data_IF_946984397042
#
_entry.id   IF_946984397042
#
_cell.length_a   1.000
_cell.length_b   1.000
_cell.length_c   1.000
_cell.angle_alpha   90.00
_cell.angle_beta   90.00
_cell.angle_gamma   90.00
#
_symmetry.space_group_name_H-M   'P 1'
#
loop_
_entity.id
_entity.type
_entity.pdbx_description
1 polymer ?
#
# COMPACT_ATOMS: atom_id res chain seq x y z
N UNK A 1 -3.84 -24.72 -14.26
CA UNK A 1 -2.59 -24.32 -14.31
C UNK A 1 -2.40 -22.34 -14.75
N UNK A 2 -2.61 -22.32 -13.62
CA UNK A 2 -2.27 -20.50 -13.22
C UNK A 2 -1.81 -19.63 -14.33
N UNK A 3 -0.55 -19.94 -14.94
CA UNK A 3 0.23 -19.18 -16.11
C UNK A 3 -0.93 -19.30 -17.23
N UNK A 4 -1.99 -20.20 -17.62
CA UNK A 4 -2.75 -20.37 -18.56
C UNK A 4 -3.97 -19.21 -18.60
N UNK A 5 -4.44 -19.50 -17.33
CA UNK A 5 -5.46 -18.85 -16.70
C UNK A 5 -5.27 -17.28 -16.77
N UNK A 6 -4.06 -16.90 -16.25
CA UNK A 6 -3.82 -15.57 -16.90
C UNK A 6 -3.29 -15.19 -18.15
N UNK A 7 -2.47 -15.95 -18.86
CA UNK A 7 -2.68 -15.48 -20.50
C UNK A 7 -3.89 -15.17 -21.30
N UNK A 8 -5.00 -16.02 -20.76
CA UNK A 8 -5.80 -16.02 -21.33
C UNK A 8 -6.88 -14.55 -20.70
N UNK A 9 -6.90 -14.32 -19.56
CA UNK A 9 -7.16 -12.93 -18.88
C UNK A 9 -6.86 -11.72 -19.50
N UNK A 10 -5.70 -11.66 -19.98
CA UNK A 10 -4.76 -10.97 -20.69
C UNK A 10 -4.85 -10.82 -21.97
N UNK A 11 -4.90 -11.94 -22.89
CA UNK A 11 -5.70 -11.73 -24.33
C UNK A 11 -7.25 -11.72 -24.32
N UNK A 12 -8.38 -12.02 -23.46
CA UNK A 12 -9.58 -10.96 -23.17
C UNK A 12 -9.12 -9.47 -23.44
N UNK A 13 -8.62 -9.22 -22.03
CA UNK A 13 -8.45 -7.97 -22.17
C UNK A 13 -7.88 -7.32 -23.65
N UNK A 14 -6.99 -7.73 -24.30
CA UNK A 14 -6.42 -7.23 -25.58
C UNK A 14 -7.60 -7.30 -26.56
N UNK A 15 -8.67 -8.49 -26.51
CA UNK A 15 -9.85 -8.53 -27.21
C UNK A 15 -10.35 -6.98 -26.89
N UNK A 16 -10.63 -7.26 -26.53
CA UNK A 16 -11.82 -6.00 -25.52
C UNK A 16 -11.34 -4.64 -25.82
N UNK A 17 -9.80 -4.33 -25.76
CA UNK A 17 -8.98 -3.26 -25.89
C UNK A 17 -8.99 -3.11 -28.07
N UNK A 18 -8.77 -4.18 -28.44
CA UNK A 18 -9.03 -3.82 -30.25
C UNK A 18 -10.28 -3.67 -30.71
N UNK A 19 -11.45 -3.90 -29.92
CA UNK A 19 -12.95 -4.03 -30.19
C UNK A 19 -13.16 -2.58 -29.93
N UNK A 20 -12.36 -1.84 -29.33
CA UNK A 20 -12.80 -0.53 -29.31
C UNK A 20 -11.86 0.68 -29.41
N UNK A 21 -10.75 0.34 -30.58
CA UNK A 21 -10.00 0.51 -31.30
C UNK A 21 -8.77 1.95 -30.22
N UNK A 22 -9.06 1.02 -28.98
CA UNK A 22 -7.91 1.85 -28.59
C UNK A 22 -6.31 1.33 -28.62
N UNK A 23 -5.61 2.29 -28.69
CA UNK A 23 -4.31 2.08 -29.00
C UNK A 23 -3.33 1.55 -27.75
N UNK A 24 -2.93 0.37 -27.41
CA UNK A 24 -2.07 0.50 -26.26
C UNK A 24 -0.88 -0.79 -26.51
N UNK A 25 0.18 -0.84 -25.27
CA UNK A 25 1.32 -1.84 -25.09
C UNK A 25 0.79 -2.69 -24.16
N UNK A 26 1.78 -3.70 -24.32
CA UNK A 26 1.89 -4.97 -22.85
C UNK A 26 2.79 -4.60 -22.25
N UNK A 27 2.83 -4.57 -21.13
CA UNK A 27 4.59 -4.13 -20.19
C UNK A 27 4.30 -5.62 -19.35
N UNK A 28 5.50 -6.28 -19.06
CA UNK A 28 5.74 -6.99 -18.14
C UNK A 28 6.18 -6.52 -16.54
N UNK A 29 5.42 -6.76 -15.46
CA UNK A 29 6.07 -6.39 -14.31
C UNK A 29 7.06 -5.70 -13.97
N UNK A 30 7.85 -6.95 -14.69
CA UNK A 30 9.22 -6.36 -13.96
C UNK A 30 9.71 -5.00 -15.09
N UNK A 31 9.52 -4.98 -16.27
CA UNK A 31 9.70 -4.50 -17.47
C UNK A 31 9.20 -2.46 -16.95
N UNK A 32 7.81 -3.15 -16.44
CA UNK A 32 7.67 -1.59 -16.09
C UNK A 32 8.32 -0.59 -15.80
N UNK A 33 8.36 0.90 -16.04
CA UNK A 33 8.93 1.83 -15.13
C UNK A 33 8.18 3.00 -16.02
N UNK A 34 8.41 4.47 -15.89
CA UNK A 34 8.02 5.94 -15.52
C UNK A 34 7.85 5.72 -17.15
N UNK A 35 8.72 5.62 -18.02
CA UNK A 35 8.64 5.35 -19.70
C UNK A 35 7.47 4.94 -19.91
N UNK A 36 6.61 3.92 -20.01
CA UNK A 36 5.99 3.54 -20.22
C UNK A 36 4.93 3.96 -19.77
N UNK A 37 4.18 4.87 -18.92
CA UNK A 37 3.45 5.45 -18.30
C UNK A 37 3.37 7.03 -18.42
N UNK A 38 4.48 7.40 -19.23
CA UNK A 38 4.44 9.11 -19.55
C UNK A 38 3.47 9.47 -20.83
N UNK A 39 2.67 8.64 -21.18
CA UNK A 39 2.31 9.00 -22.29
C UNK A 39 0.60 8.08 -22.80
N UNK A 40 0.45 7.91 -21.78
CA UNK A 40 -0.88 7.12 -21.44
C UNK A 40 -2.04 7.74 -20.69
N UNK A 41 -3.06 7.39 -21.14
CA UNK A 41 -4.77 7.59 -20.54
C UNK A 41 -5.09 7.11 -19.36
N UNK A 42 -4.86 5.83 -19.58
CA UNK A 42 -5.67 4.58 -18.28
C UNK A 42 -3.89 3.57 -18.42
N UNK A 43 -3.58 3.27 -16.70
CA UNK A 43 -2.95 1.77 -17.12
C UNK A 43 -4.07 0.98 -16.59
N UNK A 44 -3.68 -0.24 -17.29
CA UNK A 44 -4.96 -1.50 -16.62
C UNK A 44 -4.08 -2.69 -16.26
N UNK A 45 -4.32 -3.36 -14.91
CA UNK A 45 -3.58 -3.48 -14.47
C UNK A 45 -3.65 -5.53 -14.35
N UNK A 46 -3.06 -6.11 -15.02
CA UNK A 46 -4.24 -7.58 -15.25
C UNK A 46 -2.98 -8.61 -14.19
N UNK A 47 -3.79 -8.99 -12.85
CA UNK A 47 -3.19 -9.73 -11.90
C UNK A 47 -4.08 -9.79 -10.79
N UNK A 48 -3.86 -9.69 -9.31
CA UNK A 48 -4.51 -9.75 -8.25
C UNK A 48 -4.07 -8.17 -7.72
N UNK A 49 -4.10 -8.00 -6.56
CA UNK A 49 -4.21 -7.01 -5.40
C UNK A 49 -2.71 -6.23 -5.68
N UNK A 50 -2.21 -7.59 -5.46
CA UNK A 50 -0.49 -7.13 -5.40
C UNK A 50 0.37 -7.08 -6.98
N UNK A 51 -0.83 -6.92 -7.73
CA UNK A 51 0.06 -6.55 -9.52
C UNK A 51 -0.66 -4.89 -9.67
N UNK A 52 -2.01 -4.40 -8.67
CA UNK A 52 -2.46 -2.99 -8.88
C UNK A 52 -1.92 -2.53 -7.84
N UNK A 53 -0.82 -2.94 -6.72
CA UNK A 53 -0.33 -2.46 -5.98
C UNK A 53 1.00 -1.78 -6.13
N UNK A 54 1.80 -2.75 -7.01
CA UNK A 54 3.21 -2.54 -7.68
C UNK A 54 2.44 -1.51 -9.06
N UNK A 55 1.61 -1.61 -9.58
CA UNK A 55 1.72 -0.72 -10.85
C UNK A 55 1.40 0.82 -9.69
N UNK A 56 0.80 1.07 -9.08
CA UNK A 56 0.00 2.26 -8.03
C UNK A 56 1.91 2.73 -7.97
N UNK A 57 2.59 2.30 -7.99
CA UNK A 57 4.26 2.93 -7.34
C UNK A 57 4.07 3.87 -8.23
N UNK A 58 4.12 3.66 -9.89
CA UNK A 58 4.76 4.39 -11.11
C UNK A 58 3.62 5.57 -11.12
N UNK A 59 2.68 5.53 -10.61
CA UNK A 59 1.40 6.71 -11.22
C UNK A 59 1.60 7.82 -10.27
N UNK A 60 1.17 9.20 -10.68
CA UNK A 60 0.77 10.34 -10.34
C UNK A 60 -1.13 10.23 -10.37
N UNK A 61 -1.34 11.42 -10.04
CA UNK A 61 -2.59 11.94 -9.97
C UNK A 61 -3.27 11.64 -10.89
N UNK A 62 -2.77 11.95 -11.73
CA UNK A 62 -3.27 11.97 -13.38
C UNK A 62 -3.96 10.93 -13.86
N UNK A 63 -2.93 9.75 -13.84
CA UNK A 63 -3.54 8.99 -14.80
C UNK A 63 -4.48 7.57 -14.23
N UNK A 64 -5.22 7.28 -14.11
CA UNK A 64 -6.11 6.26 -13.69
C UNK A 64 -5.68 4.98 -13.73
N UNK A 65 -5.50 3.87 -12.75
CA UNK A 65 -5.58 2.52 -13.02
C UNK A 65 -6.99 1.87 -12.77
N UNK A 66 -6.94 0.83 -14.16
CA UNK A 66 -7.98 -0.45 -13.56
C UNK A 66 -7.48 -1.76 -13.53
N UNK A 67 -7.44 -2.35 -11.81
CA UNK A 67 -7.65 -3.56 -12.18
C UNK A 67 -8.23 -4.65 -12.34
N UNK A 68 -7.42 -6.10 -13.06
CA UNK A 68 -8.58 -6.62 -13.54
C UNK A 68 -8.02 -7.96 -12.90
N UNK A 69 -8.66 -8.68 -12.04
CA UNK A 69 -8.00 -9.77 -10.96
C UNK A 69 -8.46 -11.18 -12.39
N UNK A 70 -6.94 -11.79 -12.88
CA UNK A 70 -7.04 -12.82 -13.57
C UNK A 70 -7.20 -14.17 -12.76
N UNK A 71 -7.40 -14.49 -11.79
CA UNK A 71 -7.39 -15.41 -10.86
C UNK A 71 -8.62 -15.57 -9.77
N UNK A 72 -9.88 -14.99 -10.19
CA UNK A 72 -11.41 -14.95 -8.74
C UNK A 72 -11.14 -16.03 -8.49
N UNK A 73 -10.87 -15.82 -7.06
CA UNK A 73 -11.82 -16.72 -6.36
C UNK A 73 -12.81 -17.02 -6.55
N UNK A 74 -13.79 -18.49 -7.36
CA UNK A 74 -14.63 -18.38 -7.21
C UNK A 74 -16.48 -18.79 -5.87
N UNK A 75 -17.47 -18.74 -6.21
CA UNK A 75 -18.08 -18.54 -4.96
C UNK A 75 -18.29 -20.19 -4.77
N UNK A 76 -18.41 -20.85 -5.63
CA UNK A 76 -18.09 -22.78 -4.86
C UNK A 76 -17.03 -22.94 -4.12
N UNK A 77 -15.62 -21.98 -4.21
CA UNK A 77 -14.61 -21.98 -3.71
C UNK A 77 -14.70 -21.41 -1.92
N UNK A 78 -15.62 -20.20 -2.12
CA UNK A 78 -15.85 -19.77 -0.90
C UNK A 78 -16.67 -20.35 -0.22
N UNK A 79 -17.63 -21.42 -0.83
CA UNK A 79 -18.43 -22.05 0.18
C UNK A 79 -17.93 -23.41 0.83
N UNK A 80 -16.88 -23.65 -0.04
CA UNK A 80 -16.19 -25.31 0.31
C UNK A 80 -14.73 -24.67 1.45
N UNK A 81 -15.50 -24.82 2.67
CA UNK A 81 -14.59 -24.70 3.99
C UNK A 81 -12.89 -25.48 3.62
N UNK A 82 -12.79 -25.98 2.31
CA UNK A 82 -11.89 -26.41 1.81
C UNK A 82 -10.61 -25.75 1.57
N UNK A 83 -9.96 -25.32 2.80
CA UNK A 83 -8.31 -24.45 2.76
C UNK A 83 -7.78 -24.91 1.48
N UNK A 84 -7.58 -24.54 0.20
CA UNK A 84 -6.96 -24.90 -0.67
C UNK A 84 -5.92 -24.24 -0.13
N UNK A 85 -4.67 -24.78 0.05
CA UNK A 85 -2.79 -24.78 0.51
C UNK A 85 -3.13 -22.96 -0.58
N UNK A 86 -3.39 -22.99 -1.68
CA UNK A 86 -3.15 -21.62 -2.30
C UNK A 86 -3.89 -20.90 -2.45
N UNK A 87 -3.81 -19.57 -1.23
CA UNK A 87 -4.50 -18.60 -1.46
C UNK A 87 -4.50 -17.88 -2.43
N UNK A 88 -6.04 -17.24 -3.18
CA UNK A 88 -6.01 -16.65 -4.19
C UNK A 88 -5.40 -15.33 -4.06
N UNK A 89 -6.33 -14.38 -4.58
CA UNK A 89 -6.20 -12.77 -4.23
C UNK A 89 -7.81 -12.83 -4.65
N UNK A 90 -8.06 -11.87 -3.77
CA UNK A 90 -9.48 -11.38 -3.75
C UNK A 90 -10.20 -10.50 -4.58
N UNK A 91 -9.16 -9.57 -4.88
CA UNK A 91 -9.30 -8.94 -5.96
C UNK A 91 -9.83 -7.67 -5.18
N UNK A 92 -9.36 -6.88 -4.53
CA UNK A 92 -10.26 -5.83 -3.32
C UNK A 92 -10.01 -4.65 -4.35
N UNK A 93 -9.34 -4.45 -4.72
CA UNK A 93 -8.27 -3.64 -5.46
C UNK A 93 -8.88 -3.54 -7.05
N UNK A 94 -9.12 -4.14 -7.47
CA UNK A 94 -9.43 -4.84 -8.84
C UNK A 94 -11.12 -4.48 -9.35
N UNK A 95 -10.97 -3.84 -10.49
CA UNK A 95 -12.79 -3.41 -11.21
C UNK A 95 -13.56 -4.34 -11.39
N UNK A 96 -12.86 -5.22 -12.10
CA UNK A 96 -13.49 -6.82 -12.73
C UNK A 96 -12.36 -7.58 -12.61
N UNK A 97 -12.71 -8.94 -13.42
CA UNK A 97 -12.31 -10.33 -13.02
C UNK A 97 -12.07 -10.91 -14.51
N UNK A 98 -11.48 -11.90 -14.75
CA UNK A 98 -11.22 -12.88 -16.10
C UNK A 98 -12.57 -12.76 -16.35
N UNK A 99 -13.62 -12.84 -15.50
CA UNK A 99 -15.15 -13.54 -15.78
C UNK A 99 -16.03 -12.15 -15.83
N UNK A 100 -15.78 -11.14 -15.81
CA UNK A 100 -16.77 -10.15 -16.09
C UNK A 100 -16.01 -8.89 -17.31
N UNK A 101 -14.74 -9.13 -17.50
CA UNK A 101 -13.77 -8.41 -18.39
C UNK A 101 -14.44 -7.66 -19.31
N UNK A 102 -15.15 -8.45 -20.21
CA UNK A 102 -15.56 -8.42 -21.39
C UNK A 102 -16.83 -7.26 -21.60
N UNK A 103 -17.60 -7.25 -20.12
CA UNK A 103 -18.69 -6.42 -19.81
C UNK A 103 -18.03 -5.38 -19.38
N UNK A 104 -17.23 -5.22 -18.13
CA UNK A 104 -17.17 -4.26 -17.59
C UNK A 104 -15.83 -3.33 -17.96
N UNK A 105 -14.70 -3.78 -18.53
CA UNK A 105 -13.73 -3.08 -19.16
C UNK A 105 -14.29 -1.57 -20.28
N UNK A 106 -15.32 -2.39 -21.08
CA UNK A 106 -15.85 -1.25 -21.93
C UNK A 106 -16.77 -0.07 -21.59
N UNK A 107 -17.12 -0.11 -20.24
CA UNK A 107 -17.58 1.02 -19.58
C UNK A 107 -16.40 1.86 -18.88
N UNK A 108 -15.16 1.54 -18.65
CA UNK A 108 -14.46 1.70 -17.82
C UNK A 108 -13.66 2.97 -19.16
N UNK A 109 -13.43 2.27 -20.32
CA UNK A 109 -13.14 2.87 -21.85
C UNK A 109 -13.84 3.80 -22.21
N UNK A 110 -15.19 3.80 -22.39
CA UNK A 110 -16.14 5.16 -22.44
C UNK A 110 -16.41 5.91 -21.05
N UNK A 111 -15.94 5.77 -20.25
CA UNK A 111 -15.86 6.99 -18.98
C UNK A 111 -17.63 6.92 -18.78
N UNK A 112 -18.20 5.48 -18.78
CA UNK A 112 -19.34 5.53 -18.32
C UNK A 112 -19.32 5.50 -16.79
N UNK A 113 -18.17 5.22 -16.56
CA UNK A 113 -17.56 5.18 -14.61
C UNK A 113 -16.39 5.65 -14.04
N UNK A 114 -16.37 6.53 -13.23
CA UNK A 114 -15.56 7.56 -12.75
C UNK A 114 -14.92 6.60 -11.76
N UNK A 115 -13.24 6.67 -11.79
CA UNK A 115 -11.75 6.36 -10.77
C UNK A 115 -12.67 6.94 -9.54
N UNK A 116 -12.14 6.32 -8.45
CA UNK A 116 -12.01 6.92 -7.30
C UNK A 116 -10.90 7.23 -6.50
N UNK A 117 -10.77 8.43 -5.79
CA UNK A 117 -9.61 9.17 -5.61
C UNK A 117 -8.85 8.16 -4.18
N UNK A 118 -8.19 7.97 -4.16
CA UNK A 118 -7.77 7.56 -3.11
C UNK A 118 -6.63 7.81 -2.42
N UNK A 119 -6.34 8.04 -1.18
CA UNK A 119 -5.22 8.70 -0.30
C UNK A 119 -4.30 7.42 -0.56
N UNK A 120 -3.24 8.18 -0.64
CA UNK A 120 -1.43 7.16 -0.38
C UNK A 120 -0.74 7.65 0.75
N UNK A 121 0.01 6.79 1.07
CA UNK A 121 1.22 7.34 2.14
C UNK A 121 2.60 7.82 1.22
N UNK A 122 2.90 9.59 1.76
CA UNK A 122 4.21 9.32 1.18
C UNK A 122 5.25 8.90 2.54
N UNK A 123 6.45 8.37 2.69
CA UNK A 123 7.73 7.92 3.37
C UNK A 123 9.01 9.07 2.85
N UNK A 124 9.85 9.78 3.65
CA UNK A 124 10.57 10.26 3.47
C UNK A 124 11.71 9.52 4.67
N UNK A 125 12.85 9.53 4.29
CA UNK A 125 14.15 8.65 5.24
C UNK A 125 14.84 9.21 5.22
N UNK A 126 15.63 10.21 6.36
CA UNK A 126 16.49 11.06 6.57
C UNK A 126 17.36 9.58 6.50
N UNK A 127 18.70 9.58 6.05
CA UNK A 127 19.27 8.38 6.46
C UNK A 127 20.97 9.08 6.88
N UNK A 128 21.44 9.32 8.01
CA UNK A 128 22.90 9.47 8.55
C UNK A 128 23.82 9.18 8.12
N UNK A 129 24.59 10.07 7.50
CA UNK A 129 26.48 9.26 6.86
C UNK A 129 27.30 10.10 7.47
N UNK A 130 28.33 8.96 8.15
CA UNK A 130 29.65 9.75 8.42
C UNK A 130 30.69 9.91 6.63
N UNK A 131 31.09 10.83 6.50
CA UNK A 131 32.23 11.13 5.41
C UNK A 131 32.91 12.07 5.97
N UNK A 132 34.11 11.59 5.86
CA UNK A 132 35.62 12.57 6.00
C UNK A 132 35.08 13.15 7.48
N UNK A 133 34.89 12.77 8.68
CA UNK A 133 34.89 12.91 9.70
C UNK A 133 33.37 14.41 10.11
N UNK A 134 32.71 14.52 8.53
CA UNK A 134 31.31 14.90 9.18
C UNK A 134 30.11 14.41 9.04
N UNK A 135 29.31 14.70 9.37
CA UNK A 135 27.89 14.06 8.84
C UNK A 135 27.09 14.55 8.08
N UNK A 136 26.41 13.88 6.83
CA UNK A 136 25.78 14.22 5.65
C UNK A 136 24.48 13.48 5.61
N UNK A 137 23.43 14.15 5.55
CA UNK A 137 21.85 13.38 5.35
C UNK A 137 21.99 13.58 3.79
N UNK A 138 21.33 12.47 3.88
CA UNK A 138 20.45 11.79 2.05
C UNK A 138 19.01 11.87 2.79
N UNK A 139 18.37 12.36 1.64
CA UNK A 139 17.02 11.86 2.01
C UNK A 139 16.77 11.07 0.96
N UNK A 140 15.20 10.44 0.93
CA UNK A 140 14.93 9.69 -0.33
C UNK A 140 13.57 8.85 -0.02
N UNK A 141 12.49 9.36 -0.81
CA UNK A 141 11.81 9.48 -0.63
C UNK A 141 11.03 8.40 -1.89
N UNK A 142 10.40 7.20 -0.58
CA UNK A 142 9.55 5.92 -1.32
C UNK A 142 8.52 5.56 -1.89
N UNK A 143 8.14 4.91 -2.96
CA UNK A 143 7.04 5.00 -3.57
C UNK A 143 6.16 5.23 -2.35
N UNK A 144 4.91 5.68 -3.27
CA UNK A 144 3.70 6.29 -2.33
C UNK A 144 2.86 4.88 -2.16
N UNK A 145 2.84 4.63 -0.92
CA UNK A 145 2.15 3.38 -0.37
C UNK A 145 0.55 3.59 -0.54
N UNK A 146 -0.38 2.72 -1.55
CA UNK A 146 -1.48 2.37 -1.69
C UNK A 146 -2.13 1.92 -0.76
N UNK A 147 -1.64 1.03 -0.03
CA UNK A 147 -2.57 0.37 1.36
C UNK A 147 -1.63 0.37 2.26
N UNK A 148 -0.18 0.10 2.74
CA UNK A 148 -0.04 -0.15 4.05
C UNK A 148 1.55 -0.23 3.83
N UNK A 149 2.27 0.30 4.78
CA UNK A 149 3.92 0.31 5.51
C UNK A 149 3.93 -0.62 6.42
N UNK A 150 4.39 -1.36 6.37
CA UNK A 150 5.29 -2.40 7.62
C UNK A 150 7.26 -1.65 7.83
N UNK A 151 7.00 -1.13 9.02
CA UNK A 151 8.48 -0.84 9.38
C UNK A 151 8.66 -2.16 10.61
N UNK A 152 9.76 -2.94 10.54
CA UNK A 152 10.25 -3.66 11.27
C UNK A 152 11.42 -4.49 11.19
N UNK A 153 12.13 -4.91 11.86
CA UNK A 153 13.87 -5.72 11.27
C UNK A 153 13.43 -6.92 10.94
N UNK A 154 14.09 -6.45 9.93
CA UNK A 154 14.50 -8.11 8.74
C UNK A 154 14.14 -9.32 8.79
N UNK A 155 14.62 -9.52 10.74
CA UNK A 155 14.93 -10.62 11.05
C UNK A 155 13.87 -10.59 11.90
N UNK A 156 12.77 -11.44 12.28
CA UNK A 156 10.94 -11.64 12.44
C UNK A 156 11.72 -12.04 14.34
N UNK A 157 13.05 -12.58 14.52
CA UNK A 157 13.28 -12.74 15.83
C UNK A 157 13.88 -11.56 16.58
N UNK A 158 13.87 -10.51 15.99
CA UNK A 158 14.60 -9.01 16.55
C UNK A 158 13.67 -8.63 17.13
N UNK A 159 14.22 -8.02 18.14
CA UNK A 159 13.22 -6.78 18.55
C UNK A 159 13.40 -5.50 17.72
N UNK A 160 12.79 -5.19 16.84
CA UNK A 160 12.22 -3.69 16.51
C UNK A 160 12.03 -2.44 17.55
N UNK A 161 13.37 -1.97 17.69
CA UNK A 161 13.55 -0.89 18.72
C UNK A 161 13.37 0.69 17.35
N UNK A 162 12.56 1.92 18.12
CA UNK A 162 12.25 2.65 17.29
C UNK A 162 12.11 3.91 18.88
N UNK A 163 11.78 4.54 17.90
CA UNK A 163 11.48 6.17 18.95
C UNK A 163 10.15 6.82 17.84
N UNK A 164 9.20 6.68 18.68
CA UNK A 164 7.57 7.28 18.21
C UNK A 164 7.61 8.92 18.11
N UNK A 165 6.73 9.30 17.44
CA UNK A 165 6.16 10.68 17.58
C UNK A 165 4.55 11.35 16.46
N UNK A 166 4.14 11.57 17.33
CA UNK A 166 3.27 12.20 16.37
C UNK A 166 2.90 13.73 16.43
N UNK A 167 3.37 14.34 14.81
CA UNK A 167 3.44 16.03 14.68
C UNK A 167 2.06 16.24 13.97
N UNK A 168 1.19 17.11 14.51
CA UNK A 168 0.02 17.96 14.15
C UNK A 168 0.48 18.71 12.95
N UNK A 169 -0.64 18.86 11.91
CA UNK A 169 -0.62 20.28 10.60
C UNK A 169 0.47 21.53 11.15
N UNK A 170 -0.27 21.62 12.31
CA UNK A 170 0.67 23.12 13.27
C UNK A 170 2.06 23.37 13.60
N UNK A 171 2.64 21.51 13.44
CA UNK A 171 3.60 21.46 14.62
C UNK A 171 3.68 21.19 15.97
N UNK A 172 2.88 21.41 16.30
CA UNK A 172 2.86 21.07 17.62
C UNK A 172 2.84 19.49 17.55
N UNK A 173 3.27 18.80 18.69
CA UNK A 173 3.44 17.38 19.57
C UNK A 173 2.12 17.03 19.58
N UNK A 174 1.83 16.11 19.56
CA UNK A 174 0.22 15.35 19.74
C UNK A 174 0.64 14.82 21.60
N UNK A 175 1.73 14.01 21.38
CA UNK A 175 2.28 13.70 23.22
C UNK A 175 3.49 13.96 22.69
N UNK A 176 4.58 13.65 23.91
CA UNK A 176 5.76 13.36 24.02
C UNK A 176 6.13 12.34 23.20
N UNK A 177 6.93 12.37 22.57
CA UNK A 177 7.82 11.23 21.66
C UNK A 177 8.71 9.99 22.77
N UNK A 178 7.77 8.56 22.43
CA UNK A 178 8.52 7.69 23.07
C UNK A 178 9.38 6.59 22.73
N UNK A 179 9.55 5.99 23.01
CA UNK A 179 10.45 4.57 22.58
C UNK A 179 9.61 3.15 23.02
N UNK A 180 9.69 2.67 21.60
CA UNK A 180 8.88 1.43 21.25
C UNK A 180 9.99 0.07 21.15
N UNK A 181 9.47 -0.61 21.45
CA UNK A 181 10.16 -1.97 21.40
C UNK A 181 9.01 -3.37 21.21
N UNK A 182 8.94 -3.42 20.19
CA UNK A 182 7.98 -4.28 19.56
C UNK A 182 8.54 -4.85 18.23
N UNK A 183 7.52 -6.23 17.93
CA UNK A 183 7.95 -6.52 16.39
C UNK A 183 7.88 -5.65 15.08
N UNK A 184 7.78 -4.67 15.45
CA UNK A 184 7.35 -3.35 14.41
C UNK A 184 6.49 -2.73 14.08
N UNK A 185 6.22 -1.54 13.40
CA UNK A 185 4.76 -1.18 13.12
C UNK A 185 4.30 -1.18 11.96
N UNK A 186 3.13 -1.21 12.13
CA UNK A 186 2.23 -0.90 10.46
C UNK A 186 1.70 0.86 10.59
N UNK A 187 1.63 0.92 9.24
CA UNK A 187 0.91 2.45 8.86
C UNK A 187 -0.03 2.02 7.60
N UNK A 188 -1.21 2.19 7.72
CA UNK A 188 -2.16 2.36 6.43
C UNK A 188 -3.09 3.54 6.48
N UNK A 189 -3.26 3.54 4.54
CA UNK A 189 -4.37 4.19 4.23
C UNK A 189 -5.75 3.55 4.60
N UNK A 190 -6.89 4.76 4.11
CA UNK A 190 -8.24 3.96 4.51
C UNK A 190 -8.12 2.67 3.50
N UNK A 191 -7.34 2.94 2.41
CA UNK A 191 -7.53 1.65 1.31
C UNK A 191 -7.04 0.46 2.22
N UNK A 192 -6.08 0.14 2.57
CA UNK A 192 -4.91 -0.85 3.35
C UNK A 192 -5.80 -1.17 4.77
N UNK A 193 -6.93 -0.20 5.20
CA UNK A 193 -7.35 -0.24 6.33
C UNK A 193 -8.05 -1.72 7.09
N UNK A 194 -8.82 -2.39 5.86
CA UNK A 194 -9.54 -3.79 5.56
C UNK A 194 -8.48 -4.87 5.40
N UNK A 195 -7.10 -4.72 5.15
CA UNK A 195 -6.29 -5.81 5.17
C UNK A 195 -5.56 -5.97 6.46
N UNK A 196 -4.35 -6.14 6.33
CA UNK A 196 -3.30 -6.41 7.09
C UNK A 196 -3.57 -5.80 8.41
N UNK A 197 -4.04 -4.12 8.72
CA UNK A 197 -4.34 -3.60 9.96
C UNK A 197 -5.34 -3.65 10.53
N UNK A 198 -6.68 -4.34 9.65
CA UNK A 198 -7.77 -4.82 10.71
C UNK A 198 -7.45 -6.08 11.17
N UNK A 199 -6.39 -7.25 10.54
CA UNK A 199 -6.20 -8.52 10.87
C UNK A 199 -4.92 -7.98 12.38
N UNK A 200 -4.13 -7.30 12.37
CA UNK A 200 -3.60 -6.82 13.52
C UNK A 200 -4.49 -5.96 14.90
N UNK A 201 -5.79 -6.08 14.36
CA UNK A 201 -7.25 -5.21 15.27
C UNK A 201 -7.20 -3.85 15.30
N UNK A 202 -6.72 -3.58 14.06
CA UNK A 202 -7.15 -1.65 13.84
C UNK A 202 -8.48 -1.87 13.27
N UNK A 203 -8.82 -0.61 12.92
CA UNK A 203 -10.23 -0.40 12.65
C UNK A 203 -9.93 -0.15 10.79
N UNK A 204 -11.14 -0.50 10.04
CA UNK A 204 -11.30 -0.04 8.92
C UNK A 204 -11.65 1.05 8.54
N UNK A 205 -11.35 1.66 8.00
CA UNK A 205 -11.72 3.12 7.97
C UNK A 205 -12.52 3.55 6.37
N UNK A 206 -13.02 4.71 6.66
CA UNK A 206 -14.04 5.11 5.06
C UNK A 206 -13.25 5.04 3.80
N UNK A 207 -13.28 4.67 2.97
CA UNK A 207 -12.22 4.62 1.65
C UNK A 207 -11.81 6.07 0.93
N UNK A 208 -12.86 7.12 1.38
CA UNK A 208 -13.25 8.31 0.90
C UNK A 208 -12.15 9.07 1.80
N UNK A 209 -11.99 8.64 2.96
CA UNK A 209 -10.94 9.41 4.11
C UNK A 209 -9.73 9.76 3.77
N UNK A 210 -8.63 11.22 4.04
CA UNK A 210 -7.51 11.07 3.77
C UNK A 210 -6.74 10.99 5.03
N UNK A 211 -7.06 10.34 6.04
CA UNK A 211 -6.50 9.87 7.36
C UNK A 211 -5.78 9.05 7.01
N UNK A 212 -4.42 8.75 8.08
CA UNK A 212 -4.45 7.34 8.29
C UNK A 212 -4.16 6.83 9.38
N UNK A 213 -3.73 5.79 9.35
CA UNK A 213 -3.71 4.97 10.89
C UNK A 213 -2.49 4.42 11.34
N UNK A 214 -2.14 3.88 12.37
CA UNK A 214 -0.88 3.26 12.83
C UNK A 214 -1.24 2.04 13.58
N UNK A 215 -0.42 1.26 14.13
CA UNK A 215 -0.06 0.38 14.86
C UNK A 215 0.62 -0.24 15.37
N UNK A 216 1.27 -0.38 16.71
CA UNK A 216 2.59 -1.08 17.14
C UNK A 216 2.52 -2.23 17.16
N UNK A 217 2.75 -2.96 16.71
CA UNK A 217 2.64 -4.99 16.63
C UNK A 217 3.58 -5.17 18.05
N UNK A 218 2.67 -6.08 18.72
CA UNK A 218 3.19 -6.48 20.11
C UNK A 218 3.99 -5.95 20.88
N UNK A 219 3.52 -4.84 20.89
CA UNK A 219 4.29 -3.66 21.74
C UNK A 219 4.34 -4.09 23.37
N UNK A 220 5.79 -4.36 23.03
CA UNK A 220 6.39 -4.52 25.05
C UNK A 220 5.82 -3.58 26.12
N UNK A 221 5.15 -3.18 26.71
CA UNK A 221 4.94 -2.36 27.85
C UNK A 221 4.80 -2.85 28.82
N UNK A 222 5.42 -2.18 30.03
CA UNK A 222 5.41 -2.76 31.44
C UNK A 222 3.86 -2.85 31.08
N UNK A 223 3.32 -3.60 32.76
CA UNK A 223 2.03 -3.48 33.01
C UNK A 223 1.64 -2.23 33.58
N UNK A 224 2.34 -1.49 34.22
CA UNK A 224 2.24 0.06 34.75
C UNK A 224 2.65 1.19 33.73
N UNK A 225 2.57 0.85 32.23
CA UNK A 225 2.47 2.10 31.32
C UNK A 225 1.69 1.64 30.53
N UNK A 226 0.17 1.49 30.82
CA UNK A 226 -0.57 1.95 29.88
C UNK A 226 -1.06 2.70 29.26
N UNK A 227 -0.71 4.11 29.56
CA UNK A 227 -0.85 4.91 28.71
C UNK A 227 0.36 4.80 27.61
N UNK A 228 1.55 4.09 27.77
CA UNK A 228 2.43 4.33 26.30
C UNK A 228 1.99 2.85 25.51
N UNK A 229 0.81 2.07 26.04
CA UNK A 229 0.28 1.32 24.97
C UNK A 229 -0.88 1.45 24.15
N UNK A 230 -1.25 2.40 25.01
CA UNK A 230 -2.27 3.14 24.40
C UNK A 230 -1.94 4.72 23.25
N UNK A 231 -1.00 4.97 23.26
CA UNK A 231 -0.51 5.55 22.11
C UNK A 231 0.41 5.01 21.23
N UNK A 232 0.70 3.53 21.52
CA UNK A 232 0.95 2.16 20.10
C UNK A 232 0.38 2.28 19.08
N UNK A 233 -1.24 3.01 18.78
CA UNK A 233 -2.33 3.01 17.73
C UNK A 233 -2.90 4.22 17.92
N UNK A 234 -3.43 4.46 17.05
CA UNK A 234 -4.21 5.70 16.70
C UNK A 234 -4.87 6.18 14.94
N UNK A 235 -5.71 6.97 14.59
CA UNK A 235 -5.96 7.89 13.71
C UNK A 235 -4.73 8.94 13.70
N UNK A 236 -4.19 9.12 12.97
CA UNK A 236 -3.24 10.18 12.03
C UNK A 236 -3.94 11.39 11.16
N UNK A 237 -4.41 12.57 11.37
CA UNK A 237 -5.45 13.34 10.13
C UNK A 237 -4.40 13.38 9.51
N UNK A 238 -5.34 13.84 8.46
CA UNK A 238 -4.69 14.37 7.38
C UNK A 238 -3.71 15.60 7.45
N UNK A 239 -2.75 15.70 6.78
CA UNK A 239 -1.55 17.44 7.54
C UNK A 239 -0.33 16.63 8.45
N UNK A 240 -0.88 15.86 9.60
CA UNK A 240 -0.43 15.49 10.40
C UNK A 240 0.51 14.14 9.75
N UNK A 241 1.85 14.44 11.06
CA UNK A 241 3.10 13.08 10.25
C UNK A 241 3.38 12.42 11.47
N UNK A 242 3.67 11.33 11.20
CA UNK A 242 4.34 10.22 12.15
C UNK A 242 5.82 10.36 11.79
N UNK A 243 6.63 10.83 12.69
CA UNK A 243 7.77 11.07 13.13
C UNK A 243 8.30 9.53 13.62
N UNK A 244 9.44 9.09 12.93
CA UNK A 244 10.20 7.34 13.85
C UNK A 244 11.89 8.03 13.18
N UNK A 245 12.34 7.68 14.64
CA UNK A 245 13.96 7.20 14.51
C UNK A 245 14.18 5.63 14.76
N UNK A 246 14.73 5.27 13.93
CA UNK A 246 15.35 3.62 14.24
C UNK A 246 16.56 3.46 14.70
N UNK A 247 15.90 3.19 15.81
CA UNK A 247 16.95 2.78 17.14
C UNK A 247 17.77 1.12 17.32
N UNK A 248 17.73 0.53 16.36
CA UNK A 248 17.62 -1.20 15.98
C UNK A 248 18.86 -1.07 14.78
N UNK A 249 19.62 -1.78 14.88
CA UNK A 249 21.22 -1.79 14.34
C UNK A 249 20.51 -2.01 12.92
N UNK A 250 19.61 -2.95 12.37
CA UNK A 250 19.11 -3.45 11.19
C UNK A 250 17.43 -3.06 11.27
N UNK A 251 16.87 -2.91 9.95
CA UNK A 251 15.43 -2.86 9.86
C UNK A 251 15.00 -2.68 8.43
N UNK A 252 13.93 -2.87 8.06
CA UNK A 252 13.30 -2.14 6.55
C UNK A 252 11.64 -1.78 6.80
N UNK A 253 11.85 -0.59 6.12
CA UNK A 253 10.60 -0.06 5.43
C UNK A 253 10.00 -0.81 4.39
N UNK A 254 8.65 -1.90 4.36
CA UNK A 254 7.86 -2.05 3.40
C UNK A 254 6.72 -1.96 3.10
N UNK A 255 6.82 -1.30 1.29
CA UNK A 255 5.67 -0.39 0.91
C UNK A 255 4.68 -1.35 0.27
N UNK A 256 3.22 -1.18 0.50
CA UNK A 256 2.66 -2.16 -0.48
C UNK A 256 2.94 -3.60 -0.30
N UNK A 257 3.21 -4.39 0.78
CA UNK A 257 4.10 -5.61 0.37
C UNK A 257 5.43 -5.77 0.05
N UNK A 258 6.02 -7.13 0.30
CA UNK A 258 7.40 -7.75 0.56
C UNK A 258 8.58 -6.81 -0.58
N UNK A 259 7.64 -6.78 -2.28
CA UNK A 259 8.46 -6.69 -3.31
C UNK A 259 9.17 -5.13 -3.15
N UNK A 260 8.63 -3.95 -2.29
CA UNK A 260 9.03 -2.69 -2.27
C UNK A 260 9.69 -2.59 -1.51
N UNK A 261 11.13 -2.63 -0.91
CA UNK A 261 11.55 -2.67 0.76
C UNK A 261 12.45 -1.36 0.49
N UNK A 262 12.68 -1.05 2.00
CA UNK A 262 14.40 0.15 1.71
C UNK A 262 14.74 -0.03 3.44
N UNK A 263 16.18 -0.79 3.41
CA UNK A 263 16.89 -0.90 4.54
C UNK A 263 16.82 0.10 5.41
N UNK A 264 16.41 -0.12 6.24
CA UNK A 264 16.61 1.17 7.78
C UNK A 264 18.29 0.90 8.80
N UNK A 265 19.25 1.89 8.98
CA UNK A 265 20.03 1.37 9.72
C UNK A 265 19.45 2.45 11.11
N UNK A 266 20.83 2.52 12.21
CA UNK A 266 20.80 2.90 13.50
C UNK A 266 20.59 4.26 13.15
N UNK A 267 19.75 4.94 13.66
CA UNK A 267 19.56 6.68 13.70
C UNK A 267 18.92 7.05 12.39
N UNK A 268 18.14 6.21 11.21
CA UNK A 268 17.57 6.80 10.10
C UNK A 268 16.71 7.27 10.95
N UNK A 269 15.94 8.58 10.13
CA UNK A 269 14.53 9.27 10.59
C UNK A 269 13.85 9.08 8.90
N UNK A 270 12.72 8.99 10.06
CA UNK A 270 11.64 8.38 8.74
C UNK A 270 10.21 9.49 8.88
N UNK A 271 9.82 10.34 8.12
CA UNK A 271 8.67 11.18 8.45
C UNK A 271 7.57 10.31 7.06
N UNK A 272 6.53 10.22 7.79
CA UNK A 272 5.13 9.18 7.11
C UNK A 272 4.29 10.23 7.00
N UNK A 273 3.30 10.50 6.26
CA UNK A 273 2.12 11.60 5.73
C UNK A 273 1.30 10.89 5.22
N UNK A 274 0.44 11.36 4.66
CA UNK A 274 -1.22 11.26 3.82
C UNK A 274 -1.11 12.10 2.83
N UNK A 275 0.19 12.38 2.51
CA UNK A 275 -0.06 13.72 1.37
C UNK A 275 0.64 13.97 0.13
N UNK A 276 0.86 12.34 -0.01
CA UNK A 276 1.31 11.59 -1.40
C UNK A 276 -0.12 11.92 -2.29
N UNK A 277 0.36 12.46 -3.34
CA UNK A 277 -0.63 12.30 -4.68
C UNK A 277 -1.55 11.18 -4.63
N UNK A 278 -2.84 11.57 -4.75
CA UNK A 278 -3.85 10.59 -4.66
C UNK A 278 -4.06 9.57 -6.32
N UNK A 279 -4.06 8.40 -5.74
CA UNK A 279 -4.65 7.67 -6.84
C UNK A 279 -5.51 7.68 -7.73
N UNK A 280 -6.00 8.07 -9.13
CA UNK A 280 -7.47 7.15 -9.31
C UNK A 280 -7.17 6.09 -10.19
N UNK A 281 -8.12 5.05 -9.43
CA UNK A 281 -8.50 3.92 -8.91
C UNK A 281 -9.97 3.20 -9.11
N UNK A 282 -10.18 3.22 -10.38
CA UNK A 282 -11.19 2.11 -10.87
C UNK A 282 -11.34 0.89 -9.74
N UNK A 283 -12.30 0.86 -8.60
CA UNK A 283 -12.34 0.08 -8.04
C UNK A 283 -14.17 0.00 -8.47
N UNK A 284 -14.26 -1.84 -7.42
CA UNK A 284 -16.01 -1.98 -6.65
C UNK A 284 -16.57 -0.74 -5.90
N UNK A 285 -17.48 -0.66 -5.89
CA UNK A 285 -18.16 0.27 -4.70
C UNK A 285 -18.20 -0.62 -3.68
N UNK A 286 -18.10 -0.53 -2.37
CA UNK A 286 -18.66 -1.49 -1.09
C UNK A 286 -20.05 -1.59 -1.51
N UNK A 287 -20.11 -2.79 -1.59
CA UNK A 287 -21.81 -3.29 -1.32
C UNK A 287 -22.17 -2.41 0.11
N UNK A 288 -23.22 -1.94 0.04
CA UNK A 288 -24.11 -1.11 1.60
C UNK A 288 -24.16 -2.80 1.98
N UNK A 289 -23.89 -2.91 3.21
CA UNK A 289 -24.27 -4.06 3.82
C UNK A 289 -25.10 -3.50 4.71
#
# INVERSE_FOLDING_TARGET
NRHNVHKECVASVQRVLNKQKANFAVVGREELDRQHIAQVDLVISVGGDGTVLSSSHFLGENIPLAGVNSDPTTAEEKNSMKLTEERRSIGALCMCTSLDVEKELPKILSREVEPQRRARLQTSIKARKLANERYTFTETRLPPALNDLLLADANPAAVSRFRLGLVHRDGSEAHERFNVWSSGMWVCTPTGSSGSMKAAGGQPMRPDSSDMQYMVREHMVEENMQDIRAKGQGIVPQGSRIEIRWNSKNGCVFVDGEYSRHELRLGDELDVTADAPPLLLYAKQPTSS
#
